data_IF_263111408110
#
_entry.id   IF_263111408110
#
_cell.length_a   1.000
_cell.length_b   1.000
_cell.length_c   1.000
_cell.angle_alpha   90.00
_cell.angle_beta   90.00
_cell.angle_gamma   90.00
#
_symmetry.space_group_name_H-M   'P 1'
#
loop_
_entity.id
_entity.type
_entity.pdbx_description
1 polymer ?
#
# COMPACT_ATOMS: atom_id res chain seq x y z
N UNK A 1 22.29 -16.26 7.89
CA UNK A 1 21.22 -14.86 8.33
C UNK A 1 20.00 -14.98 8.43
N UNK A 2 19.28 -14.75 9.79
CA UNK A 2 17.89 -15.62 9.88
C UNK A 2 16.88 -14.70 8.72
N UNK A 3 15.96 -15.46 8.46
CA UNK A 3 15.26 -15.37 7.40
C UNK A 3 14.29 -14.02 7.38
N UNK A 4 13.70 -12.81 7.01
CA UNK A 4 12.96 -11.78 7.49
C UNK A 4 11.62 -12.38 6.36
N UNK A 5 10.77 -12.38 7.32
CA UNK A 5 9.17 -11.93 7.21
C UNK A 5 8.69 -10.91 6.55
N UNK A 6 8.00 -11.11 5.70
CA UNK A 6 7.24 -10.23 5.00
C UNK A 6 6.15 -10.45 4.36
N UNK A 7 4.65 -10.12 5.63
CA UNK A 7 3.11 -10.11 5.69
C UNK A 7 3.11 -8.78 4.31
N UNK A 8 2.81 -9.34 3.24
CA UNK A 8 2.07 -8.45 2.16
C UNK A 8 0.44 -8.55 2.53
N UNK A 9 -0.10 -7.06 2.54
CA UNK A 9 -1.26 -6.81 3.13
C UNK A 9 -1.79 -6.17 1.79
N UNK A 10 -2.81 -6.17 0.68
CA UNK A 10 -3.42 -5.94 0.12
C UNK A 10 -4.65 -4.64 1.00
N UNK A 11 -4.83 -3.82 0.28
CA UNK A 11 -5.82 -2.66 1.28
C UNK A 11 -7.38 -3.57 1.00
N UNK A 12 -7.95 -2.85 2.42
CA UNK A 12 -9.66 -3.77 2.44
C UNK A 12 -10.15 -2.84 0.54
N UNK A 13 -11.27 -3.37 0.74
CA UNK A 13 -11.98 -2.63 -0.46
C UNK A 13 -12.34 -1.03 -0.66
N UNK A 14 -11.73 -0.30 -1.27
CA UNK A 14 -12.44 1.10 -1.26
C UNK A 14 -13.54 1.60 -1.97
N UNK A 15 -14.22 2.49 -2.01
CA UNK A 15 -15.17 3.65 -2.27
C UNK A 15 -14.80 3.38 -3.82
N UNK A 16 -13.70 3.41 -5.04
CA UNK A 16 -13.40 3.47 -5.89
C UNK A 16 -13.83 1.63 -6.51
N UNK A 17 -13.48 0.38 -5.96
CA UNK A 17 -13.06 -0.78 -6.26
C UNK A 17 -14.50 -1.19 -6.30
N UNK A 18 -15.68 -0.60 -5.38
CA UNK A 18 -17.09 -1.07 -5.57
C UNK A 18 -17.41 -0.42 -6.33
N UNK A 19 -17.39 1.03 -6.63
CA UNK A 19 -18.07 1.58 -8.00
C UNK A 19 -17.61 0.92 -9.38
N UNK A 20 -16.21 0.43 -9.52
CA UNK A 20 -15.71 -0.34 -10.51
C UNK A 20 -16.13 -1.58 -10.77
N UNK A 21 -16.59 -1.97 -9.54
CA UNK A 21 -16.74 -3.66 -9.93
C UNK A 21 -18.53 -3.49 -10.63
N UNK A 22 -19.27 -2.25 -9.79
CA UNK A 22 -21.03 -1.92 -10.70
C UNK A 22 -20.70 -1.73 -12.24
N UNK A 23 -20.00 -1.25 -12.49
CA UNK A 23 -19.75 -0.25 -13.68
C UNK A 23 -18.17 0.32 -13.61
N UNK A 24 -17.41 -0.52 -15.06
CA UNK A 24 -16.05 -0.50 -15.12
C UNK A 24 -15.77 0.69 -15.72
N UNK A 25 -16.04 1.80 -15.32
CA UNK A 25 -15.97 3.23 -15.64
C UNK A 25 -14.91 3.92 -14.58
N UNK A 26 -13.88 4.92 -14.65
CA UNK A 26 -13.39 5.46 -13.43
C UNK A 26 -14.52 6.17 -13.04
N UNK A 27 -14.73 6.10 -11.47
CA UNK A 27 -16.17 7.28 -10.98
C UNK A 27 -15.56 8.52 -10.41
N UNK A 28 -13.76 9.33 -10.87
CA UNK A 28 -13.29 9.71 -10.26
C UNK A 28 -13.54 10.11 -9.06
N UNK A 29 -13.36 8.96 -8.06
CA UNK A 29 -12.90 8.81 -6.51
C UNK A 29 -11.62 8.88 -6.56
N UNK A 30 -11.22 10.08 -5.87
CA UNK A 30 -9.60 10.69 -6.02
C UNK A 30 -8.96 10.36 -4.71
N UNK A 31 -8.29 9.46 -4.65
CA UNK A 31 -7.48 9.25 -3.45
C UNK A 31 -8.98 8.29 -2.43
N UNK A 32 -9.62 7.56 -2.85
CA UNK A 32 -10.17 6.78 -2.82
C UNK A 32 -10.56 6.16 -1.60
N UNK A 33 -11.30 6.06 -0.21
CA UNK A 33 -11.32 5.96 1.13
C UNK A 33 -11.68 4.34 1.18
N UNK A 34 -11.73 3.77 1.74
CA UNK A 34 -12.25 1.96 2.31
C UNK A 34 -13.93 2.25 1.91
N UNK A 35 -14.80 1.37 1.19
CA UNK A 35 -15.84 1.06 1.06
C UNK A 35 -16.28 1.21 2.89
N UNK A 36 -17.61 0.69 2.98
CA UNK A 36 -18.19 -0.54 4.48
C UNK A 36 -17.51 -1.70 4.35
N UNK A 37 -17.59 -2.22 3.24
CA UNK A 37 -17.19 -3.64 3.29
C UNK A 37 -16.15 -3.69 3.37
N UNK A 38 -15.04 -2.62 2.68
CA UNK A 38 -13.73 -2.59 3.43
C UNK A 38 -13.12 -2.70 4.80
N UNK A 39 -13.76 -1.90 5.36
CA UNK A 39 -14.03 -1.63 7.02
C UNK A 39 -14.22 -3.43 7.54
N UNK A 40 -15.32 -3.81 7.49
CA UNK A 40 -15.73 -5.21 7.49
C UNK A 40 -14.30 -6.39 7.08
N UNK A 41 -13.99 -6.63 6.09
CA UNK A 41 -12.60 -6.78 5.59
C UNK A 41 -11.85 -7.05 6.57
N UNK A 42 -11.16 -5.50 6.95
CA UNK A 42 -10.22 -5.08 7.83
C UNK A 42 -10.45 -5.54 9.65
N UNK A 43 -11.59 -5.26 9.71
CA UNK A 43 -12.49 -5.74 11.28
C UNK A 43 -12.51 -7.44 10.91
N UNK A 44 -12.62 -7.73 10.60
CA UNK A 44 -12.19 -9.39 10.07
C UNK A 44 -10.79 -10.13 9.90
N UNK A 45 -9.79 -8.86 9.32
CA UNK A 45 -8.64 -10.01 9.38
C UNK A 45 -7.78 -9.52 10.96
N UNK A 46 -8.18 -8.60 11.01
CA UNK A 46 -7.28 -7.75 12.52
C UNK A 46 -6.90 -9.09 13.66
N UNK A 47 -8.17 -10.01 14.45
CA UNK A 47 -7.90 -10.86 15.24
C UNK A 47 -6.54 -11.91 14.87
N UNK A 48 -6.08 -12.80 13.67
CA UNK A 48 -5.68 -13.78 12.82
C UNK A 48 -4.26 -12.61 12.75
N UNK A 49 -4.03 -11.36 12.99
CA UNK A 49 -2.57 -10.55 12.19
C UNK A 49 -2.57 -10.35 14.27
N UNK A 50 -3.44 -10.30 15.28
CA UNK A 50 -2.86 -9.75 16.88
C UNK A 50 -1.64 -11.14 16.96
N UNK A 51 -1.80 -11.78 16.68
CA UNK A 51 -0.63 -13.04 17.20
C UNK A 51 0.19 -13.16 16.36
N UNK A 52 0.75 -12.28 15.25
CA UNK A 52 2.00 -12.46 14.44
C UNK A 52 2.87 -11.22 15.24
N UNK A 53 4.24 -11.67 15.62
CA UNK A 53 4.99 -10.68 15.93
C UNK A 53 5.47 -9.55 15.07
N UNK A 54 4.46 -8.74 14.45
CA UNK A 54 5.35 -7.69 13.86
C UNK A 54 5.86 -6.38 14.28
N UNK A 55 7.16 -6.32 13.85
CA UNK A 55 8.06 -5.10 14.32
C UNK A 55 8.18 -3.52 13.87
N UNK A 56 7.41 -4.07 12.59
CA UNK A 56 7.40 -2.94 11.91
C UNK A 56 5.81 -2.78 10.78
N UNK A 57 5.31 -2.10 10.73
CA UNK A 57 4.08 -1.78 9.41
C UNK A 57 4.74 -0.96 8.88
N UNK A 58 5.27 -0.75 6.75
CA UNK A 58 5.51 -0.20 6.24
C UNK A 58 3.78 0.05 5.18
N UNK A 59 3.36 1.45 5.02
CA UNK A 59 2.40 1.17 4.50
C UNK A 59 2.34 2.53 3.35
N UNK A 60 1.73 2.52 2.21
CA UNK A 60 1.28 3.48 1.24
C UNK A 60 1.12 4.69 1.59
N UNK A 61 0.88 5.63 1.28
CA UNK A 61 0.03 6.97 1.83
C UNK A 61 -1.29 7.27 1.09
N UNK A 62 -1.61 6.33 0.27
CA UNK A 62 -3.41 6.34 -0.46
C UNK A 62 -3.89 6.14 0.92
N UNK A 63 -4.93 6.88 1.24
CA UNK A 63 -5.86 6.65 2.10
C UNK A 63 -6.65 5.40 2.34
N UNK A 64 -7.04 4.82 1.53
CA UNK A 64 -7.13 3.08 1.30
C UNK A 64 -6.17 2.48 2.10
N UNK A 65 -5.23 2.76 2.24
CA UNK A 65 -4.06 1.67 2.91
C UNK A 65 -3.62 2.43 4.23
N UNK A 66 -4.09 3.53 4.13
CA UNK A 66 -3.68 4.28 5.61
C UNK A 66 -4.87 4.04 6.56
N UNK A 67 -5.85 3.68 6.12
CA UNK A 67 -7.01 2.84 6.82
C UNK A 67 -7.51 1.60 6.95
N UNK A 68 -6.55 0.61 6.36
CA UNK A 68 -6.85 -0.52 6.08
C UNK A 68 -5.34 -0.78 8.02
N UNK A 69 -4.12 -0.04 7.44
CA UNK A 69 -3.11 -0.40 8.14
C UNK A 69 -3.30 -0.10 9.93
N UNK A 70 -3.97 1.26 9.89
CA UNK A 70 -4.73 1.69 11.25
C UNK A 70 -5.57 0.97 11.81
N UNK A 71 -6.59 -0.07 11.12
CA UNK A 71 -8.19 -0.70 11.47
C UNK A 71 -7.00 -2.26 11.72
N UNK A 72 -6.54 -2.55 11.15
CA UNK A 72 -5.15 -4.09 11.66
C UNK A 72 -4.20 -3.43 12.70
N UNK A 73 -3.60 -2.53 12.71
CA UNK A 73 -3.02 -2.72 13.89
C UNK A 73 -2.61 -1.82 14.94
N UNK A 74 -4.05 -0.68 14.45
CA UNK A 74 -4.29 0.42 15.94
C UNK A 74 -4.52 -0.54 16.89
N UNK A 75 -3.82 -0.24 18.17
CA UNK A 75 -3.91 -1.30 19.27
C UNK A 75 -3.66 -2.69 19.05
N UNK A 76 -2.43 -2.99 18.34
CA UNK A 76 -1.80 -3.91 18.10
C UNK A 76 -1.27 -4.59 19.47
N UNK A 77 -1.07 -6.35 19.78
CA UNK A 77 -0.80 -5.98 21.59
C UNK A 77 1.10 -5.51 21.49
N UNK A 78 1.93 -5.46 19.95
CA UNK A 78 3.12 -5.05 20.10
C UNK A 78 3.54 -3.90 19.44
N UNK A 79 2.50 -3.03 19.38
CA UNK A 79 2.61 -1.47 18.99
C UNK A 79 3.71 -0.93 17.96
N UNK A 80 3.22 -2.00 17.34
CA UNK A 80 4.50 -1.75 15.78
C UNK A 80 4.28 -0.46 15.34
N UNK A 81 5.49 0.19 15.22
CA UNK A 81 5.60 1.79 14.67
C UNK A 81 5.32 1.33 12.87
N UNK A 82 4.61 2.74 12.45
CA UNK A 82 4.00 2.54 11.01
C UNK A 82 5.59 3.84 10.16
N UNK A 83 5.57 3.38 9.14
CA UNK A 83 6.29 4.12 8.19
C UNK A 83 5.91 4.14 7.24
N UNK A 84 5.23 5.31 6.49
CA UNK A 84 4.50 5.66 5.51
C UNK A 84 5.15 6.05 4.54
N UNK A 85 5.27 5.29 3.53
CA UNK A 85 6.22 4.99 2.20
C UNK A 85 6.10 5.22 0.84
N UNK A 86 6.10 6.23 0.01
CA UNK A 86 5.70 6.55 -0.93
C UNK A 86 5.86 5.28 -2.38
N UNK A 87 6.96 4.89 -1.80
CA UNK A 87 7.67 3.52 -2.78
C UNK A 87 6.46 2.49 -2.54
N UNK A 88 5.59 2.46 -2.18
CA UNK A 88 4.59 1.31 -1.53
C UNK A 88 3.55 1.89 -2.37
N UNK A 89 3.14 2.86 -2.67
CA UNK A 89 2.27 3.33 -3.43
C UNK A 89 1.81 2.41 -4.86
N UNK A 90 0.34 2.43 -5.31
CA UNK A 90 0.23 1.97 -5.97
C UNK A 90 0.45 2.78 -7.87
N UNK A 91 0.52 2.03 -8.68
CA UNK A 91 0.54 2.82 -10.49
C UNK A 91 -0.23 3.20 -10.26
N UNK A 92 -0.02 5.04 -10.64
CA UNK A 92 -0.88 5.60 -10.85
C UNK A 92 -1.76 5.44 -12.53
N UNK A 93 -2.83 4.75 -12.88
CA UNK A 93 -3.65 4.62 -14.04
C UNK A 93 -5.43 4.67 -14.12
N UNK A 94 -5.47 5.36 -12.58
CA UNK A 94 -6.92 5.37 -12.26
C UNK A 94 -6.75 7.10 -11.15
N UNK A 95 -8.09 7.93 -11.01
CA UNK A 95 -8.22 8.71 -10.43
C UNK A 95 -7.74 8.71 -8.68
N UNK A 96 -7.95 6.86 -8.61
CA UNK A 96 -8.04 7.26 -7.09
C UNK A 96 -6.33 7.07 -6.52
N UNK A 97 -5.64 6.63 -7.73
CA UNK A 97 -4.21 7.05 -7.60
C UNK A 97 -3.54 8.22 -7.43
N UNK A 98 -4.28 8.93 -7.47
CA UNK A 98 -3.77 10.74 -7.15
C UNK A 98 -4.04 10.71 -5.26
N UNK A 99 -2.93 10.92 -5.21
CA UNK A 99 -2.95 10.78 -3.82
C UNK A 99 -3.18 12.16 -2.84
N UNK A 100 -3.37 12.84 -1.80
CA UNK A 100 -3.21 14.28 -1.24
C UNK A 100 -2.10 14.56 -0.57
N UNK A 101 -1.79 15.82 -0.57
CA UNK A 101 -0.43 16.93 -0.08
C UNK A 101 -0.44 15.89 1.20
N UNK A 102 0.46 15.98 1.65
CA UNK A 102 1.35 15.60 3.03
C UNK A 102 0.26 16.56 4.54
N UNK A 103 -0.29 17.71 4.29
CA UNK A 103 -0.58 18.48 4.66
C UNK A 103 -2.22 17.79 5.15
N UNK A 104 -2.95 17.21 4.28
CA UNK A 104 -4.34 16.60 3.92
C UNK A 104 -4.11 15.43 5.15
N UNK A 105 -2.93 15.11 4.74
CA UNK A 105 -2.92 13.60 5.22
C UNK A 105 -2.48 13.93 6.63
N UNK A 106 -1.82 14.78 7.19
CA UNK A 106 -1.47 14.98 8.31
C UNK A 106 -2.60 15.25 9.38
N UNK A 107 -3.75 16.24 8.94
CA UNK A 107 -4.55 17.18 9.12
C UNK A 107 -5.72 15.43 9.17
N UNK A 108 -5.70 14.50 8.21
CA UNK A 108 -6.97 13.22 8.51
C UNK A 108 -6.04 11.96 9.49
N UNK A 109 -4.84 11.93 9.55
CA UNK A 109 -3.97 11.00 10.16
C UNK A 109 -3.36 11.70 11.30
N UNK A 110 -3.29 12.29 11.94
CA UNK A 110 -2.14 12.86 12.82
C UNK A 110 -1.41 12.13 13.63
N UNK A 111 -2.14 10.93 13.97
CA UNK A 111 -0.69 9.87 13.90
C UNK A 111 0.62 9.22 13.30
N UNK A 112 0.16 9.52 12.33
CA UNK A 112 1.06 9.05 11.06
C UNK A 112 1.81 10.42 10.73
N UNK A 113 3.25 9.97 10.90
CA UNK A 113 4.37 11.44 10.32
C UNK A 113 4.65 11.01 8.82
N UNK A 114 4.36 11.96 7.99
CA UNK A 114 3.76 11.81 6.61
C UNK A 114 4.89 13.64 6.08
N UNK A 115 5.08 14.00 7.63
CA UNK A 115 6.30 15.08 6.96
C UNK A 115 7.18 15.14 5.68
N UNK A 116 7.54 13.85 6.09
CA UNK A 116 9.22 13.21 5.00
C UNK A 116 8.60 13.39 3.30
N UNK A 117 7.49 13.01 2.97
CA UNK A 117 6.50 13.09 1.91
C UNK A 117 6.76 14.07 0.93
N UNK A 118 6.73 14.43 -0.13
CA UNK A 118 6.77 15.45 -1.25
C UNK A 118 5.81 15.62 -1.41
N UNK A 119 5.32 17.11 -1.48
CA UNK A 119 3.50 17.93 -1.59
C UNK A 119 3.19 16.73 -3.23
N UNK A 120 3.48 16.67 -4.28
CA UNK A 120 3.27 15.29 -5.39
C UNK A 120 3.91 13.93 -4.92
N UNK A 121 3.33 12.94 -3.86
CA UNK A 121 4.26 11.74 -4.35
C UNK A 121 3.85 10.94 -4.62
N UNK A 122 2.91 10.75 -5.60
CA UNK A 122 2.38 10.12 -6.62
C UNK A 122 3.19 10.40 -7.82
N UNK A 123 2.79 9.57 -9.11
CA UNK A 123 3.59 9.40 -10.40
C UNK A 123 2.71 11.12 -10.81
N UNK A 124 2.79 12.17 -11.05
CA UNK A 124 2.78 12.97 -11.72
C UNK A 124 3.49 13.78 -13.60
N UNK A 125 4.24 12.68 -13.60
CA UNK A 125 5.28 12.97 -15.05
C UNK A 125 4.81 12.77 -16.09
N UNK A 126 4.61 13.44 -17.18
CA UNK A 126 4.14 13.62 -18.65
C UNK A 126 2.29 14.10 -19.26
N UNK A 127 1.93 13.70 -20.01
CA UNK A 127 0.57 14.35 -20.03
C UNK A 127 -0.45 13.72 -19.40
N UNK A 128 -1.57 14.33 -18.53
CA UNK A 128 -2.84 14.17 -18.02
C UNK A 128 -3.94 13.67 -18.75
N UNK A 129 -4.35 12.81 -18.37
CA UNK A 129 -5.80 12.82 -19.27
C UNK A 129 -6.78 13.74 -18.98
N UNK A 130 -8.12 13.43 -19.61
CA UNK A 130 -9.14 14.21 -19.18
C UNK A 130 -9.38 13.83 -17.66
N UNK A 131 -9.20 12.83 -16.96
CA UNK A 131 -9.37 13.01 -15.12
C UNK A 131 -8.14 13.27 -14.65
N UNK A 132 -6.84 14.04 -15.43
CA UNK A 132 -6.02 14.52 -14.49
C UNK A 132 -5.10 13.81 -14.04
N UNK A 133 -5.10 12.37 -15.06
CA UNK A 133 -4.39 10.96 -14.78
C UNK A 133 -2.99 10.91 -15.65
N UNK A 134 -2.01 11.10 -14.82
CA UNK A 134 -0.48 10.79 -15.20
C UNK A 134 -0.46 9.35 -15.13
N UNK A 135 -0.74 8.67 -16.27
CA UNK A 135 -0.37 6.71 -16.54
C UNK A 135 1.03 6.63 -16.17
N UNK A 136 1.41 5.84 -15.17
CA UNK A 136 2.97 5.70 -14.68
C UNK A 136 2.88 4.42 -15.85
N UNK A 137 4.67 4.67 -16.30
CA UNK A 137 5.25 3.59 -17.06
C UNK A 137 5.25 2.33 -15.81
N UNK A 138 5.13 1.20 -16.61
CA UNK A 138 5.70 -0.44 -16.02
C UNK A 138 6.80 0.19 -15.87
N UNK A 139 7.98 -0.06 -16.43
CA UNK A 139 9.06 0.67 -16.35
C UNK A 139 9.44 1.47 -14.70
N UNK A 140 8.86 2.57 -14.74
CA UNK A 140 9.05 3.05 -13.25
C UNK A 140 8.26 2.93 -12.35
N UNK A 141 7.43 1.63 -12.31
CA UNK A 141 6.60 0.67 -11.34
C UNK A 141 8.27 -0.17 -11.35
N UNK A 142 8.59 -1.08 -11.61
CA UNK A 142 9.66 -1.88 -11.58
C UNK A 142 10.62 -1.01 -10.64
N UNK A 143 11.43 0.10 -11.34
CA UNK A 143 12.24 0.90 -10.43
C UNK A 143 11.80 1.46 -9.27
N UNK A 144 10.88 1.52 -8.66
CA UNK A 144 10.56 1.96 -7.77
C UNK A 144 10.04 0.49 -6.89
N UNK A 145 9.66 -0.45 -6.88
CA UNK A 145 9.48 -1.62 -6.60
C UNK A 145 11.00 -1.97 -5.94
N UNK A 146 11.95 -2.06 -7.00
CA UNK A 146 13.35 -2.37 -6.70
C UNK A 146 14.03 -1.70 -5.52
N UNK A 147 13.61 -0.28 -5.88
CA UNK A 147 14.27 0.39 -4.43
C UNK A 147 13.69 0.33 -3.10
N UNK A 148 11.96 -0.28 -3.31
CA UNK A 148 11.36 -0.94 -2.58
C UNK A 148 11.93 -2.16 -1.47
N UNK A 149 12.61 -3.19 -2.64
CA UNK A 149 12.99 -3.93 -1.89
C UNK A 149 14.48 -3.85 -1.75
N UNK A 150 15.23 -2.92 -2.06
CA UNK A 150 16.35 -2.56 -1.28
C UNK A 150 16.28 -2.37 0.41
N UNK A 151 15.12 -0.86 0.47
CA UNK A 151 14.52 -0.63 1.68
C UNK A 151 14.63 -2.02 2.67
N UNK A 152 13.51 -2.82 2.24
CA UNK A 152 13.35 -3.80 2.82
C UNK A 152 14.46 -4.68 4.08
N UNK A 153 15.32 -5.09 3.01
CA UNK A 153 16.49 -5.51 2.88
C UNK A 153 17.49 -4.45 4.32
N UNK A 154 17.51 -3.59 4.41
CA UNK A 154 18.20 -2.40 4.79
C UNK A 154 17.55 -2.38 6.22
N UNK A 155 16.18 -2.84 6.31
CA UNK A 155 14.98 -2.60 7.57
C UNK A 155 15.82 -3.67 8.90
N UNK A 156 16.18 -3.04 9.80
CA UNK A 156 16.76 -3.93 11.31
C UNK A 156 15.55 -5.26 11.39
N UNK A 157 14.46 -5.03 11.26
CA UNK A 157 13.31 -5.67 11.83
C UNK A 157 13.11 -6.96 11.25
N UNK A 158 12.71 -7.78 11.56
CA UNK A 158 12.74 -9.65 11.04
C UNK A 158 11.03 -9.53 10.28
N UNK A 159 10.30 -9.32 10.93
CA UNK A 159 8.52 -9.26 10.76
C UNK A 159 8.12 -8.37 10.67
N UNK A 160 8.04 -8.12 8.93
CA UNK A 160 7.34 -6.35 8.33
C UNK A 160 6.18 -6.63 7.72
N UNK A 161 5.22 -5.95 8.54
CA UNK A 161 3.72 -5.91 7.61
C UNK A 161 4.19 -4.69 6.68
N UNK A 162 3.92 -5.00 5.11
CA UNK A 162 3.94 -4.30 3.94
C UNK A 162 2.05 -3.78 3.66
N UNK A 163 1.51 -3.16 3.91
CA UNK A 163 0.17 -2.44 3.67
C UNK A 163 0.35 -1.77 2.37
N UNK A 164 -0.49 -2.76 1.14
CA UNK A 164 0.07 -1.46 -0.25
C UNK A 164 -1.20 -1.98 -1.32
N UNK A 165 -1.14 -2.24 -2.21
CA UNK A 165 -2.07 -2.29 -3.68
C UNK A 165 -1.54 -3.82 -4.53
N UNK A 166 -2.60 -3.52 -5.16
CA UNK A 166 -2.68 -4.86 -6.09
C UNK A 166 -1.85 -4.95 -7.47
N UNK A 167 -1.75 -4.09 -7.76
CA UNK A 167 -0.25 -3.63 -9.15
C UNK A 167 1.33 -3.89 -8.66
N UNK A 168 1.42 -2.66 -7.28
CA UNK A 168 2.30 -2.94 -6.68
C UNK A 168 2.55 -4.27 -6.53
N UNK A 169 1.87 -5.36 -5.66
CA UNK A 169 2.11 -6.59 -4.87
C UNK A 169 2.40 -7.47 -6.12
N UNK A 170 1.87 -7.16 -7.34
CA UNK A 170 2.12 -8.07 -8.50
C UNK A 170 3.23 -7.97 -8.67
N UNK A 171 4.04 -6.83 -8.91
CA UNK A 171 5.47 -6.01 -9.36
C UNK A 171 6.93 -6.69 -8.53
N UNK A 172 6.26 -6.60 -6.85
CA UNK A 172 7.09 -6.90 -6.10
C UNK A 172 7.11 -8.65 -5.53
N UNK A 173 5.82 -9.64 -5.92
CA UNK A 173 5.67 -10.93 -5.58
C UNK A 173 5.76 -11.77 -6.87
N UNK A 174 5.20 -11.18 -7.79
CA UNK A 174 4.48 -12.24 -8.88
C UNK A 174 2.90 -12.45 -8.89
N UNK A 175 2.48 -11.83 -7.18
CA UNK A 175 0.96 -12.72 -7.08
C UNK A 175 0.13 -11.23 -7.26
N UNK A 176 -1.11 -12.27 -7.64
CA UNK A 176 -2.15 -11.22 -7.63
C UNK A 176 -2.89 -11.73 -5.82
N UNK A 177 -3.31 -10.40 -5.16
CA UNK A 177 -4.04 -9.90 -3.73
C UNK A 177 -5.35 -9.51 -3.85
N UNK A 178 -6.18 -10.37 -3.15
CA UNK A 178 -7.65 -10.41 -3.05
C UNK A 178 -7.40 -8.77 -2.11
N UNK A 179 -8.62 -7.76 -2.15
CA UNK A 179 -8.61 -6.91 -0.86
C UNK A 179 -8.60 -7.25 0.29
N UNK A 180 -8.01 -6.66 1.16
CA UNK A 180 -7.31 -7.49 2.64
C UNK A 180 -6.94 -8.92 2.65
N UNK A 181 -6.61 -9.52 1.22
CA UNK A 181 -6.13 -10.66 1.43
C UNK A 181 -4.69 -10.51 2.16
N UNK A 182 -3.60 -11.47 2.68
CA UNK A 182 -2.37 -11.02 3.68
C UNK A 182 -2.04 -12.54 2.90
N UNK A 183 -0.48 -12.23 2.56
CA UNK A 183 0.10 -13.31 1.78
C UNK A 183 1.65 -13.17 2.79
N UNK A 184 2.21 -14.50 3.58
CA UNK A 184 3.33 -14.09 3.89
C UNK A 184 4.21 -15.17 2.66
N UNK A 185 5.30 -13.98 2.90
CA UNK A 185 6.74 -14.32 2.25
C UNK A 185 8.02 -13.97 2.80
N UNK A 186 8.73 -15.03 2.70
CA UNK A 186 10.42 -14.89 3.04
C UNK A 186 10.91 -13.73 2.19
N UNK A 187 11.80 -12.47 2.43
CA UNK A 187 12.33 -11.74 1.79
C UNK A 187 13.06 -12.11 0.50
N UNK A 188 14.15 -13.38 1.27
CA UNK A 188 14.89 -13.89 0.19
C UNK A 188 14.38 -14.75 -0.94
N UNK A 189 12.80 -14.68 -0.93
CA UNK A 189 12.22 -15.53 -1.94
C UNK A 189 11.40 -14.16 -2.96
N UNK A 190 11.72 -12.70 -2.77
CA UNK A 190 11.69 -11.87 -3.41
C UNK A 190 11.94 -11.90 -4.52
N UNK A 191 12.87 -12.81 -5.18
CA UNK A 191 14.24 -13.11 -6.06
C UNK A 191 14.82 -11.60 -6.39
N UNK A 192 15.69 -11.25 -6.92
CA UNK A 192 16.13 -10.29 -8.29
C UNK A 192 15.72 -10.79 -9.36
N UNK A 193 14.46 -10.50 -9.45
CA UNK A 193 13.74 -10.35 -10.63
C UNK A 193 14.25 -9.83 -11.66
N UNK A 194 15.07 -10.92 -12.20
CA UNK A 194 15.09 -10.67 -13.82
C UNK A 194 13.51 -10.58 -14.41
N UNK A 195 12.92 -10.16 -15.31
CA UNK A 195 12.10 -10.39 -15.97
C UNK A 195 12.44 -10.79 -17.48
N UNK A 196 12.35 -12.10 -17.21
CA UNK A 196 12.14 -12.48 -19.08
C UNK A 196 10.63 -12.06 -19.49
#
# INVERSE_FOLDING_TARGET
>A
MTAKTILCIRHGESTFNRAWRERPVDPLHYDAPLSEAGHEQVRGARPALAEVPVEIVIVSPLTRALETALGLFGGHPRSPSMLVADLARERVENSCDIGRSPSVLAAQFPMLDVAHLDEVWWHAEGEADERGVCVEPLEAVDARVARFRALLHERPERVIAVVAHGTFFFHLTGRHLANCEVATIELEALGSGSAE
#
